data_IF_280027582133
#
_entry.id   IF_280027582133
#
_cell.length_a   1.000
_cell.length_b   1.000
_cell.length_c   1.000
_cell.angle_alpha   90.00
_cell.angle_beta   90.00
_cell.angle_gamma   90.00
#
_symmetry.space_group_name_H-M   'P 1'
#
loop_
_entity.id
_entity.type
_entity.pdbx_description
1 polymer ?
#
# COMPACT_ATOMS: atom_id res chain seq x y z
N UNK A 1 18.20 2.75 13.19
CA UNK A 1 17.68 1.18 12.80
C UNK A 1 18.51 0.20 11.88
N UNK A 2 19.04 1.30 11.20
CA UNK A 2 20.59 0.04 10.87
C UNK A 2 21.70 0.00 11.43
N UNK A 3 21.79 0.82 12.43
CA UNK A 3 23.31 1.24 13.74
C UNK A 3 23.03 -0.01 14.18
N UNK A 4 24.20 -0.80 14.93
CA UNK A 4 24.21 -1.53 16.00
C UNK A 4 24.25 -0.63 17.02
N UNK A 5 23.16 -1.07 18.69
CA UNK A 5 23.20 -0.18 19.38
C UNK A 5 24.32 -0.82 20.19
N UNK A 6 24.91 0.68 20.75
CA UNK A 6 26.13 0.71 21.40
C UNK A 6 25.79 -0.14 22.74
N UNK A 7 24.53 -1.06 23.25
CA UNK A 7 24.69 -1.90 24.22
C UNK A 7 25.40 -2.97 23.54
N UNK A 8 24.56 -3.98 22.54
CA UNK A 8 24.98 -4.65 22.10
C UNK A 8 26.82 -5.19 21.68
N UNK A 9 27.26 -4.16 21.41
CA UNK A 9 28.67 -3.83 20.98
C UNK A 9 29.20 -4.09 23.06
N UNK A 10 28.83 -3.44 23.84
CA UNK A 10 29.69 -3.44 24.83
C UNK A 10 29.63 -4.84 25.87
N UNK A 11 27.83 -5.11 25.38
CA UNK A 11 28.13 -6.83 26.29
C UNK A 11 28.67 -7.46 25.20
N UNK A 12 28.73 -7.87 23.76
CA UNK A 12 29.66 -8.66 23.32
C UNK A 12 30.96 -8.26 23.81
N UNK A 13 31.37 -7.13 24.17
CA UNK A 13 32.91 -6.74 24.55
C UNK A 13 32.91 -6.99 26.09
N UNK A 14 32.30 -7.25 27.35
CA UNK A 14 31.95 -7.69 28.28
C UNK A 14 32.19 -9.31 28.66
N UNK A 15 31.16 -9.54 27.50
CA UNK A 15 31.36 -10.96 27.38
C UNK A 15 32.90 -11.60 27.08
N UNK A 16 33.84 -10.76 26.42
CA UNK A 16 35.11 -10.89 25.94
C UNK A 16 36.11 -10.75 26.93
N UNK A 17 35.77 -9.44 27.63
CA UNK A 17 36.54 -9.22 28.86
C UNK A 17 36.56 -10.62 29.97
N UNK A 18 35.51 -11.05 30.57
CA UNK A 18 35.05 -11.93 31.20
C UNK A 18 35.70 -13.69 30.67
N UNK A 19 35.74 -13.77 29.47
CA UNK A 19 36.55 -14.72 28.93
C UNK A 19 38.04 -14.87 29.07
N UNK A 20 38.65 -13.18 28.91
CA UNK A 20 39.88 -13.48 28.60
C UNK A 20 40.59 -13.38 30.27
N UNK A 21 39.80 -12.71 31.54
CA UNK A 21 39.85 -12.74 32.90
C UNK A 21 39.74 -14.30 33.64
N UNK A 22 38.55 -14.98 33.01
CA UNK A 22 38.43 -16.19 33.52
C UNK A 22 40.08 -17.39 32.87
N UNK A 23 40.34 -16.88 32.15
CA UNK A 23 41.53 -17.55 31.12
C UNK A 23 43.15 -17.65 32.01
N UNK A 24 43.01 -18.62 33.05
CA UNK A 24 43.69 -18.62 33.68
C UNK A 24 45.40 -19.29 33.53
N UNK A 25 45.47 -20.11 32.30
CA UNK A 25 46.54 -20.21 31.38
C UNK A 25 47.15 -19.24 30.85
N UNK A 26 48.63 -18.63 30.56
CA UNK A 26 48.88 -17.49 29.76
C UNK A 26 48.99 -17.53 28.33
N UNK A 27 49.16 -19.19 27.91
CA UNK A 27 49.45 -20.07 26.51
C UNK A 27 48.12 -19.84 25.58
N UNK A 28 47.24 -20.04 26.16
CA UNK A 28 45.89 -20.31 25.37
C UNK A 28 44.87 -18.59 24.82
N UNK A 29 46.12 -17.67 24.95
CA UNK A 29 45.11 -16.51 24.57
C UNK A 29 44.94 -16.34 22.87
N UNK A 30 44.42 -17.13 22.60
CA UNK A 30 43.70 -16.89 21.16
C UNK A 30 42.66 -15.80 21.32
N UNK A 31 43.16 -14.27 21.15
CA UNK A 31 41.76 -13.55 20.79
C UNK A 31 40.97 -13.85 20.05
N UNK A 32 39.55 -13.93 20.45
CA UNK A 32 38.29 -14.16 19.43
C UNK A 32 38.31 -13.07 18.95
N UNK A 33 38.34 -13.39 16.92
CA UNK A 33 37.96 -12.21 16.44
C UNK A 33 36.42 -11.48 16.53
N UNK A 34 36.41 -10.50 16.38
CA UNK A 34 35.11 -10.27 16.64
C UNK A 34 34.13 -10.24 15.40
N UNK A 35 32.42 -10.75 16.42
CA UNK A 35 31.90 -11.13 15.13
C UNK A 35 31.98 -10.55 14.22
N UNK A 36 32.02 -11.13 12.73
CA UNK A 36 31.52 -10.33 11.37
C UNK A 36 30.36 -9.80 11.44
N UNK A 37 30.19 -8.36 11.62
CA UNK A 37 28.86 -8.14 11.70
C UNK A 37 27.98 -8.67 10.18
N UNK A 38 27.45 -9.55 10.30
CA UNK A 38 26.74 -9.97 9.20
C UNK A 38 24.98 -9.57 9.24
N UNK A 39 24.85 -8.06 8.74
CA UNK A 39 23.77 -7.66 8.55
C UNK A 39 22.61 -8.79 7.87
N UNK A 40 21.33 -8.81 9.10
CA UNK A 40 20.41 -9.95 8.66
C UNK A 40 19.48 -9.44 7.78
N UNK A 41 19.73 -10.20 6.69
CA UNK A 41 19.04 -9.65 4.87
C UNK A 41 17.48 -9.68 5.33
N UNK A 42 17.07 -10.45 6.31
CA UNK A 42 15.32 -10.13 6.42
C UNK A 42 15.15 -8.79 7.36
N UNK A 43 16.08 -8.34 8.23
CA UNK A 43 15.61 -7.00 8.67
C UNK A 43 15.92 -5.80 7.43
N UNK A 44 16.54 -5.95 6.34
CA UNK A 44 16.82 -5.15 4.97
C UNK A 44 15.52 -5.08 4.28
N UNK A 45 15.28 -6.46 4.06
CA UNK A 45 13.89 -7.06 3.25
C UNK A 45 12.63 -6.43 4.09
N UNK A 46 12.42 -6.68 5.45
CA UNK A 46 11.50 -5.91 5.95
C UNK A 46 11.30 -4.27 6.05
N UNK A 47 12.58 -3.59 6.50
CA UNK A 47 12.42 -2.10 6.16
C UNK A 47 12.21 -1.46 4.91
N UNK A 48 12.63 -2.49 3.38
CA UNK A 48 12.19 -1.61 2.32
C UNK A 48 10.84 -1.98 2.28
N UNK A 49 10.06 -2.90 2.66
CA UNK A 49 8.49 -3.05 2.34
C UNK A 49 8.03 -2.37 3.15
N UNK A 50 8.35 -2.09 4.51
CA UNK A 50 7.94 -0.91 4.86
C UNK A 50 7.73 0.43 4.63
N UNK A 51 9.00 0.97 4.16
CA UNK A 51 9.22 2.18 3.33
C UNK A 51 7.97 2.49 2.26
N UNK A 52 8.41 1.20 1.12
CA UNK A 52 7.38 1.08 0.28
C UNK A 52 5.68 1.26 0.15
N UNK A 53 5.30 0.31 1.49
CA UNK A 53 4.16 0.85 1.85
C UNK A 53 4.04 2.15 2.12
N UNK A 54 4.91 3.11 3.01
CA UNK A 54 4.18 4.20 3.18
C UNK A 54 4.41 5.01 2.06
N UNK A 55 5.35 4.92 1.02
CA UNK A 55 5.56 5.50 0.03
C UNK A 55 4.54 5.30 -1.01
N UNK A 56 3.96 4.51 -1.09
CA UNK A 56 2.47 4.40 -1.89
C UNK A 56 1.36 4.82 -1.19
N UNK A 57 1.31 5.20 -0.02
CA UNK A 57 0.28 5.15 0.93
C UNK A 57 0.53 7.21 0.79
N UNK A 58 1.39 7.88 0.83
CA UNK A 58 1.29 9.21 0.42
C UNK A 58 1.72 9.42 -1.19
N UNK A 59 1.90 8.69 -1.71
CA UNK A 59 1.24 8.50 -3.32
C UNK A 59 0.08 8.93 -3.63
N UNK A 60 -0.80 7.62 -3.03
CA UNK A 60 -2.02 7.87 -2.84
C UNK A 60 -2.90 9.47 -2.65
N UNK A 61 -2.49 9.78 -1.32
CA UNK A 61 -3.21 10.71 -1.33
C UNK A 61 -2.45 12.26 -1.81
N UNK A 62 -2.04 11.71 -2.43
CA UNK A 62 -0.96 13.04 -3.54
C UNK A 62 -2.40 12.90 -4.73
N UNK A 63 -2.19 11.91 -5.32
CA UNK A 63 -2.96 12.01 -6.38
C UNK A 63 -4.65 11.89 -5.72
N UNK A 64 -5.44 11.83 -4.82
CA UNK A 64 -6.42 11.87 -3.56
C UNK A 64 -6.88 13.62 -4.13
N UNK A 65 -5.75 14.14 -3.91
CA UNK A 65 -5.73 15.75 -3.32
C UNK A 65 -5.57 16.40 -4.99
N UNK A 66 -4.60 16.26 -6.10
CA UNK A 66 -5.53 16.22 -6.81
C UNK A 66 -6.62 16.16 -7.99
N UNK A 67 -6.95 14.72 -7.36
CA UNK A 67 -8.52 14.37 -7.83
C UNK A 67 -9.34 15.89 -7.37
N UNK A 68 -9.37 16.09 -5.79
CA UNK A 68 -10.26 16.92 -5.51
C UNK A 68 -10.22 18.16 -5.83
N UNK A 69 -8.59 18.46 -5.93
CA UNK A 69 -8.76 19.71 -6.87
C UNK A 69 -8.70 19.93 -7.77
N UNK A 70 -8.78 19.03 -9.21
CA UNK A 70 -9.36 19.14 -10.15
C UNK A 70 -11.17 19.19 -10.47
N UNK A 71 -11.93 17.98 -9.48
CA UNK A 71 -12.91 18.60 -9.19
C UNK A 71 -13.95 19.38 -8.55
N UNK A 72 -12.63 20.19 -7.95
CA UNK A 72 -12.98 21.94 -7.00
C UNK A 72 -12.95 22.81 -8.58
N UNK A 73 -11.90 22.23 -9.32
CA UNK A 73 -12.09 23.71 -9.96
C UNK A 73 -12.87 23.38 -11.50
N UNK A 74 -14.02 21.93 -11.42
CA UNK A 74 -14.22 21.96 -12.56
C UNK A 74 -16.01 22.27 -11.96
N UNK A 75 -15.77 22.33 -10.43
CA UNK A 75 -17.59 22.66 -9.95
C UNK A 75 -17.20 23.97 -9.54
N UNK A 76 -16.66 24.64 -9.71
CA UNK A 76 -16.58 26.51 -9.71
C UNK A 76 -17.31 27.13 -10.58
N UNK A 77 -18.30 27.89 -9.62
CA UNK A 77 -19.49 28.27 -10.39
C UNK A 77 -19.21 29.43 -11.36
N UNK A 78 -18.73 29.48 -12.57
CA UNK A 78 -19.07 30.45 -13.97
C UNK A 78 -19.51 31.84 -13.81
N UNK A 79 -19.63 32.41 -13.49
CA UNK A 79 -20.16 34.16 -13.07
C UNK A 79 -21.14 34.01 -14.62
N UNK A 80 -21.24 33.21 -15.33
CA UNK A 80 -21.88 33.33 -16.94
C UNK A 80 -23.64 33.57 -17.29
N UNK A 81 -24.13 35.01 -16.79
CA UNK A 81 -25.55 34.75 -16.65
C UNK A 81 -26.01 33.98 -17.56
N UNK A 82 -25.86 33.77 -18.76
CA UNK A 82 -26.92 33.12 -19.98
C UNK A 82 -26.52 31.53 -19.65
N UNK A 83 -27.78 30.91 -19.51
CA UNK A 83 -27.43 29.46 -19.38
C UNK A 83 -26.71 28.80 -20.54
N UNK A 84 -27.55 29.26 -21.78
CA UNK A 84 -26.22 28.57 -22.75
C UNK A 84 -24.96 28.25 -22.81
N UNK A 85 -24.28 29.75 -22.65
CA UNK A 85 -23.13 29.67 -22.52
C UNK A 85 -22.43 28.69 -21.07
N UNK A 86 -23.42 28.62 -20.01
CA UNK A 86 -22.82 28.03 -18.99
C UNK A 86 -23.25 26.66 -18.83
N UNK A 87 -24.21 26.00 -19.85
CA UNK A 87 -24.23 24.49 -20.53
C UNK A 87 -22.79 24.32 -21.97
N UNK A 88 -22.58 25.00 -22.66
CA UNK A 88 -21.45 25.21 -23.43
C UNK A 88 -19.94 24.89 -22.82
N UNK A 89 -20.08 25.68 -21.40
CA UNK A 89 -18.66 25.82 -20.98
C UNK A 89 -18.54 24.59 -19.97
N UNK A 90 -19.26 23.94 -19.40
CA UNK A 90 -19.85 22.41 -18.41
C UNK A 90 -19.39 21.40 -19.64
N UNK A 91 -20.10 21.49 -20.54
CA UNK A 91 -19.32 20.38 -21.52
C UNK A 91 -17.79 20.39 -22.03
N UNK A 92 -17.63 21.55 -22.52
CA UNK A 92 -16.10 21.35 -23.01
C UNK A 92 -15.22 21.64 -21.50
N UNK A 93 -15.72 21.47 -20.09
CA UNK A 93 -14.88 21.06 -19.02
C UNK A 93 -14.72 19.63 -18.67
N UNK A 94 -15.93 18.38 -19.36
CA UNK A 94 -16.24 17.51 -18.81
C UNK A 94 -15.77 16.78 -20.11
N UNK A 95 -16.13 17.24 -20.96
CA UNK A 95 -14.69 16.70 -22.00
C UNK A 95 -13.26 16.66 -21.68
N UNK A 96 -12.68 17.89 -21.59
CA UNK A 96 -11.64 18.30 -21.15
C UNK A 96 -10.96 17.05 -19.91
N UNK A 97 -11.90 16.49 -18.76
CA UNK A 97 -12.35 15.61 -17.43
C UNK A 97 -11.65 14.65 -18.41
N UNK A 98 -12.62 14.01 -19.39
CA UNK A 98 -12.47 12.53 -20.12
C UNK A 98 -10.99 12.72 -20.56
N UNK A 99 -11.03 13.55 -21.69
CA UNK A 99 -9.65 13.32 -22.68
C UNK A 99 -8.26 13.11 -21.78
N UNK A 100 -8.40 13.86 -20.48
CA UNK A 100 -7.38 13.57 -19.39
C UNK A 100 -7.32 12.69 -18.58
N UNK A 101 -8.05 11.54 -18.77
CA UNK A 101 -8.77 10.11 -18.21
C UNK A 101 -8.85 10.25 -16.54
N UNK A 102 -9.49 11.68 -16.13
CA UNK A 102 -9.21 12.14 -14.84
C UNK A 102 -10.22 10.41 -13.93
N UNK A 103 -11.36 10.08 -14.83
CA UNK A 103 -12.44 9.14 -13.97
C UNK A 103 -11.65 8.23 -14.03
N UNK A 104 -10.88 7.91 -14.15
CA UNK A 104 -9.65 6.67 -14.01
C UNK A 104 -8.88 6.95 -12.66
N UNK A 105 -8.64 8.13 -12.62
CA UNK A 105 -7.82 8.36 -11.08
C UNK A 105 -8.25 7.76 -9.58
N UNK A 106 -9.59 7.87 -9.34
CA UNK A 106 -10.18 7.06 -8.10
C UNK A 106 -9.83 5.36 -8.18
N UNK A 107 -9.74 4.70 -9.51
CA UNK A 107 -9.59 3.36 -9.70
C UNK A 107 -7.74 3.45 -9.28
N UNK A 108 -7.25 3.98 -9.82
CA UNK A 108 -5.38 3.72 -9.62
C UNK A 108 -5.40 4.43 -8.01
N UNK A 109 -6.27 5.19 -7.33
CA UNK A 109 -5.56 5.79 -5.91
C UNK A 109 -6.00 4.71 -5.22
N UNK A 110 -7.52 4.08 -5.49
CA UNK A 110 -7.94 2.50 -4.59
C UNK A 110 -6.73 1.94 -4.40
N UNK A 111 -6.39 1.64 -6.10
CA UNK A 111 -5.03 0.23 -6.25
C UNK A 111 -3.77 0.70 -5.66
N UNK A 112 -3.55 2.13 -5.91
CA UNK A 112 -2.44 1.99 -4.71
C UNK A 112 -2.53 2.04 -3.42
N UNK A 113 -3.77 2.30 -2.29
CA UNK A 113 -3.91 2.02 -0.96
C UNK A 113 -3.69 0.41 -0.99
N UNK A 114 -4.83 0.09 -1.67
CA UNK A 114 -4.69 -1.35 -1.62
C UNK A 114 -3.34 -2.01 -1.37
N UNK A 115 -2.61 -2.07 -2.67
CA UNK A 115 -1.18 -2.17 -2.71
C UNK A 115 -0.44 -2.18 -1.63
N UNK A 116 0.01 -0.95 -0.88
CA UNK A 116 0.41 -0.25 0.03
C UNK A 116 -0.20 -1.20 1.59
N UNK A 117 -1.62 -1.55 1.32
CA UNK A 117 -1.75 -2.51 3.32
C UNK A 117 -1.04 -3.80 2.79
N UNK A 118 -1.44 -3.98 1.14
CA UNK A 118 -0.95 -5.87 1.42
C UNK A 118 0.82 -5.94 1.21
N UNK A 119 1.30 -5.17 0.78
CA UNK A 119 2.78 -4.75 0.94
C UNK A 119 2.66 -4.47 2.60
N UNK A 120 2.02 -4.30 3.44
CA UNK A 120 2.55 -3.58 5.15
C UNK A 120 2.13 -5.51 5.53
N UNK A 121 1.31 -5.88 5.27
CA UNK A 121 1.00 -6.69 6.00
C UNK A 121 2.48 -8.18 5.56
N UNK A 122 2.71 -8.36 4.77
CA UNK A 122 3.81 -9.16 4.25
C UNK A 122 4.73 -8.46 5.08
N UNK A 123 5.28 -7.43 4.63
CA UNK A 123 6.24 -7.17 6.15
C UNK A 123 5.91 -7.19 7.53
N UNK A 124 4.70 -6.76 8.10
CA UNK A 124 4.16 -7.21 9.14
C UNK A 124 4.77 -8.63 9.58
N UNK A 125 3.98 -10.01 8.71
CA UNK A 125 3.91 -11.17 8.73
C UNK A 125 5.71 -11.83 8.79
N UNK A 126 6.60 -11.20 8.11
CA UNK A 126 8.02 -11.77 8.16
C UNK A 126 8.46 -11.12 9.08
N UNK A 127 8.26 -9.68 9.72
CA UNK A 127 8.69 -9.99 11.26
C UNK A 127 8.19 -10.18 12.26
N UNK A 128 7.03 -10.76 12.74
CA UNK A 128 6.73 -11.17 13.23
C UNK A 128 6.98 -12.65 13.67
N UNK A 129 7.04 -13.10 12.07
CA UNK A 129 8.08 -14.79 11.41
C UNK A 129 10.13 -14.98 12.38
N UNK A 130 10.23 -13.99 12.46
CA UNK A 130 11.36 -13.91 12.10
C UNK A 130 11.76 -13.26 13.89
N UNK A 131 10.92 -12.77 14.71
CA UNK A 131 10.52 -12.60 15.62
C UNK A 131 10.07 -13.76 16.99
N UNK A 132 8.90 -14.17 16.95
CA UNK A 132 8.44 -15.15 17.61
C UNK A 132 6.95 -16.02 16.91
N UNK A 133 7.71 -17.41 16.95
CA UNK A 133 6.78 -18.01 15.81
C UNK A 133 5.02 -18.43 16.25
N UNK A 134 4.83 -18.57 17.63
CA UNK A 134 4.30 -18.62 18.32
C UNK A 134 2.74 -17.79 18.28
N UNK A 135 3.53 -16.11 18.35
CA UNK A 135 2.57 -15.18 18.05
C UNK A 135 2.60 -14.86 16.29
N UNK A 136 3.27 -15.25 15.56
CA UNK A 136 3.16 -15.08 14.06
C UNK A 136 2.02 -15.91 13.34
N UNK A 137 2.25 -17.15 14.12
CA UNK A 137 1.04 -17.84 13.21
C UNK A 137 -0.78 -17.59 13.11
N UNK A 138 -1.32 -17.42 14.49
CA UNK A 138 -2.73 -16.62 14.49
C UNK A 138 -2.99 -14.99 13.54
N UNK A 139 -1.77 -14.38 13.76
CA UNK A 139 -1.58 -13.25 12.83
C UNK A 139 -1.44 -13.72 11.36
N UNK A 140 -0.81 -13.97 10.91
CA UNK A 140 -0.68 -14.94 9.49
C UNK A 140 -2.13 -15.34 8.92
N UNK A 141 -3.15 -16.23 9.75
CA UNK A 141 -4.33 -16.29 9.33
C UNK A 141 -5.42 -15.33 9.01
N UNK A 142 -5.18 -14.62 10.25
CA UNK A 142 -6.39 -13.37 10.16
C UNK A 142 -5.81 -12.05 9.30
N UNK A 143 -4.24 -12.07 8.44
CA UNK A 143 -3.99 -10.92 7.55
C UNK A 143 -4.01 -11.92 6.05
N UNK A 144 -3.88 -13.39 6.13
CA UNK A 144 -4.00 -13.83 4.72
C UNK A 144 -5.55 -13.99 4.49
N UNK A 145 -6.85 -13.91 5.48
CA UNK A 145 -8.11 -13.98 5.19
C UNK A 145 -8.22 -12.60 4.50
N UNK A 146 -7.81 -11.65 5.16
CA UNK A 146 -7.75 -10.04 5.20
C UNK A 146 -7.43 -9.64 3.61
N UNK A 147 -6.27 -10.24 3.06
CA UNK A 147 -5.79 -10.11 1.71
C UNK A 147 -6.65 -10.67 0.54
N UNK A 148 -6.76 -12.02 1.09
CA UNK A 148 -7.88 -12.64 0.55
C UNK A 148 -9.18 -12.30 0.04
N UNK A 149 -9.54 -11.55 1.18
CA UNK A 149 -10.97 -10.74 0.79
C UNK A 149 -10.98 -9.85 0.44
N UNK A 150 -9.99 -8.85 0.27
CA UNK A 150 -9.91 -7.20 -0.33
C UNK A 150 -9.00 -7.96 -1.83
N UNK A 151 -8.43 -9.08 -2.07
CA UNK A 151 -8.19 -9.24 -3.52
C UNK A 151 -9.25 -9.66 -4.37
N UNK A 152 -10.78 -10.79 -3.81
CA UNK A 152 -11.59 -10.86 -4.10
C UNK A 152 -12.48 -9.16 -4.32
N UNK A 153 -12.63 -8.57 -3.91
CA UNK A 153 -13.76 -7.31 -3.88
C UNK A 153 -12.78 -6.53 -4.62
N UNK A 154 -11.72 -6.61 -4.57
CA UNK A 154 -11.43 -5.70 -5.72
C UNK A 154 -10.85 -6.15 -7.01
N UNK A 155 -11.00 -7.83 -7.25
CA UNK A 155 -10.97 -8.10 -8.75
C UNK A 155 -12.35 -8.60 -9.00
N UNK A 156 -12.96 -8.28 -8.27
CA UNK A 156 -14.26 -8.75 -8.74
C UNK A 156 -14.68 -7.76 -9.68
N UNK A 157 -14.84 -6.84 -9.55
CA UNK A 157 -15.21 -5.42 -10.39
C UNK A 157 -14.05 -4.74 -11.59
N UNK A 158 -12.68 -5.37 -11.55
CA UNK A 158 -12.24 -5.71 -12.13
C UNK A 158 -12.16 -6.76 -13.44
N UNK A 159 -12.12 -8.44 -13.00
CA UNK A 159 -12.35 -9.01 -13.79
C UNK A 159 -13.84 -8.67 -14.45
N UNK A 160 -15.04 -8.27 -14.19
CA UNK A 160 -16.40 -7.84 -14.70
C UNK A 160 -16.27 -6.75 -16.22
N UNK A 161 -15.46 -5.53 -15.52
CA UNK A 161 -14.89 -4.88 -16.28
C UNK A 161 -13.76 -5.33 -17.76
N UNK A 162 -13.21 -6.47 -17.37
CA UNK A 162 -12.16 -7.35 -18.23
C UNK A 162 -12.74 -7.78 -19.10
N UNK A 163 -13.83 -8.64 -18.46
CA UNK A 163 -14.61 -10.19 -19.32
C UNK A 163 -15.45 -9.26 -20.17
N UNK A 164 -16.17 -7.86 -19.55
CA UNK A 164 -17.11 -7.06 -20.48
C UNK A 164 -16.24 -6.66 -21.69
N UNK A 165 -15.04 -5.97 -21.67
CA UNK A 165 -13.93 -5.44 -22.49
C UNK A 165 -13.47 -6.87 -23.98
N UNK A 166 -13.27 -7.92 -23.02
CA UNK A 166 -13.01 -9.49 -23.87
C UNK A 166 -14.23 -10.23 -24.52
N UNK A 167 -15.36 -9.95 -23.91
CA UNK A 167 -15.88 -11.01 -24.62
C UNK A 167 -17.73 -9.90 -24.70
N UNK A 168 -17.53 -8.82 -25.78
CA UNK A 168 -18.75 -8.18 -25.83
C UNK A 168 -19.69 -8.85 -26.17
N UNK A 169 -20.60 -9.53 -25.96
CA UNK A 169 -22.19 -9.25 -25.81
C UNK A 169 -22.92 -10.83 -25.78
N UNK A 170 -22.48 -11.66 -25.07
CA UNK A 170 -23.32 -12.94 -24.30
C UNK A 170 -23.49 -12.95 -22.78
N UNK A 171 -22.85 -12.35 -21.94
CA UNK A 171 -23.50 -12.34 -20.74
C UNK A 171 -24.13 -11.40 -20.24
N UNK A 172 -25.08 -10.69 -20.04
CA UNK A 172 -25.85 -9.90 -19.14
C UNK A 172 -26.58 -10.47 -17.79
N UNK A 173 -25.01 -10.50 -17.18
CA UNK A 173 -25.96 -11.08 -15.32
C UNK A 173 -26.43 -9.55 -14.80
N UNK A 174 -27.50 -9.44 -14.19
CA UNK A 174 -28.35 -8.26 -14.17
C UNK A 174 -27.42 -7.47 -12.74
N UNK A 175 -27.13 -6.28 -13.29
CA UNK A 175 -26.44 -5.02 -12.72
C UNK A 175 -27.55 -5.04 -11.16
N UNK A 176 -26.62 -4.92 -9.90
CA UNK A 176 -26.93 -3.86 -8.72
C UNK A 176 -25.40 -4.38 -8.26
N UNK A 177 -25.35 -3.54 -6.99
CA UNK A 177 -26.80 -2.41 -6.66
C UNK A 177 -25.90 -0.79 -6.53
N UNK A 178 -25.16 -0.21 -7.25
CA UNK A 178 -24.72 1.05 -7.01
C UNK A 178 -25.87 1.59 -8.16
N UNK A 179 -27.06 1.77 -8.38
CA UNK A 179 -28.08 2.64 -9.36
C UNK A 179 -27.38 3.89 -8.41
N UNK A 180 -27.05 4.52 -9.19
CA UNK A 180 -26.79 6.43 -9.19
C UNK A 180 -27.87 6.91 -9.01
N UNK A 181 -28.10 8.21 -8.96
CA UNK A 181 -29.34 8.86 -8.59
C UNK A 181 -29.79 8.88 -9.85
N UNK A 182 -29.43 9.04 -10.93
CA UNK A 182 -30.39 9.47 -12.39
C UNK A 182 -31.04 8.26 -12.58
N UNK A 183 -31.28 7.62 -12.01
CA UNK A 183 -32.48 6.65 -11.71
C UNK A 183 -33.35 6.82 -11.64
N UNK A 184 -33.88 7.97 -10.88
CA UNK A 184 -34.75 9.37 -10.34
C UNK A 184 -35.06 9.77 -11.55
N UNK A 185 -34.50 10.29 -12.24
CA UNK A 185 -34.68 11.27 -13.48
C UNK A 185 -35.56 10.55 -14.40
N UNK A 186 -36.20 9.26 -14.54
CA UNK A 186 -36.26 8.34 -15.16
C UNK A 186 -38.16 8.17 -15.14
N UNK A 187 -38.10 8.10 -13.67
CA UNK A 187 -39.91 8.19 -12.98
C UNK A 187 -40.24 9.19 -13.25
N UNK A 188 -39.96 9.81 -14.53
CA UNK A 188 -41.56 11.01 -14.72
C UNK A 188 -42.95 10.16 -14.31
#
# INVERSE_FOLDING_TARGET
WLTVEPAERSAELLSLVVSLLNATNATDRTVPQPPTFILDRDVVTINQLWFLSMTQSLAAVVLGTLCLQWLSAFTRKSKIKTHDKALALRQMRYEGLIGWGVPRVPAILLLNVQAALVLFAIGLLWFLWSTNKDVAFPVAIVSGVTILYLVLTTMLPLLQSIIAWMFPKTLTIPQCPFKSPISFIIHR
#
